data_IF_922028449501
#
_entry.id   IF_922028449501
#
_cell.length_a   1.000
_cell.length_b   1.000
_cell.length_c   1.000
_cell.angle_alpha   90.00
_cell.angle_beta   90.00
_cell.angle_gamma   90.00
#
_symmetry.space_group_name_H-M   'P 1'
#
loop_
_entity.id
_entity.type
_entity.pdbx_description
1 polymer ?
#
# COMPACT_ATOMS: atom_id res chain seq x y z
N UNK A 1 -17.02 -46.84 56.99
CA UNK A 1 -15.94 -45.87 56.54
C UNK A 1 -15.99 -45.52 55.46
N UNK A 2 -16.27 -44.17 55.23
CA UNK A 2 -16.34 -43.22 54.19
C UNK A 2 -15.19 -42.74 53.75
N UNK A 3 -14.84 -42.87 52.52
CA UNK A 3 -13.48 -42.21 52.08
C UNK A 3 -14.19 -40.68 51.23
N UNK A 4 -13.99 -39.58 51.78
CA UNK A 4 -14.39 -38.40 51.40
C UNK A 4 -13.43 -38.03 50.23
N UNK A 5 -13.01 -38.00 48.93
CA UNK A 5 -11.86 -37.64 47.68
C UNK A 5 -12.26 -36.25 48.06
N UNK A 6 -11.73 -35.48 47.71
CA UNK A 6 -11.04 -34.41 47.91
C UNK A 6 -10.72 -33.64 46.51
N UNK A 7 -11.55 -33.26 45.85
CA UNK A 7 -11.47 -32.86 44.65
C UNK A 7 -10.39 -31.02 44.66
N UNK A 8 -8.93 -31.29 43.79
CA UNK A 8 -8.18 -30.06 43.51
C UNK A 8 -8.78 -29.80 42.66
N UNK A 9 -9.27 -28.29 42.70
CA UNK A 9 -9.88 -27.24 41.71
C UNK A 9 -8.43 -26.57 41.21
N UNK A 10 -8.02 -27.10 40.38
CA UNK A 10 -6.87 -25.86 39.66
C UNK A 10 -7.78 -24.89 38.57
N UNK A 11 -7.60 -23.64 39.39
CA UNK A 11 -8.18 -22.34 38.38
C UNK A 11 -6.64 -22.34 37.31
N UNK A 12 -7.02 -22.49 35.87
CA UNK A 12 -5.88 -22.15 35.11
C UNK A 12 -6.26 -20.20 34.99
N UNK A 13 -5.05 -19.44 35.47
CA UNK A 13 -5.11 -18.06 35.76
C UNK A 13 -4.68 -18.24 33.88
N UNK A 14 -5.32 -17.46 32.98
CA UNK A 14 -5.49 -17.15 31.43
C UNK A 14 -4.44 -15.98 32.17
N UNK A 15 -3.32 -15.70 30.86
CA UNK A 15 -2.04 -14.72 30.90
C UNK A 15 -3.09 -13.63 30.13
N UNK A 16 -4.11 -12.80 30.31
CA UNK A 16 -4.11 -11.70 29.23
C UNK A 16 -2.88 -10.68 28.81
N UNK A 17 -2.47 -11.21 28.11
CA UNK A 17 -1.27 -9.97 27.44
C UNK A 17 -2.21 -9.08 26.99
N UNK A 18 -1.44 -8.01 27.57
CA UNK A 18 -1.87 -6.74 27.15
C UNK A 18 -1.51 -5.97 25.79
N UNK A 19 -2.75 -5.83 25.13
CA UNK A 19 -3.14 -5.63 23.82
C UNK A 19 -2.20 -4.18 23.75
N UNK A 20 -1.09 -4.22 22.78
CA UNK A 20 0.18 -3.14 22.91
C UNK A 20 -1.88 -1.97 22.46
N UNK A 21 -1.61 -1.03 23.22
CA UNK A 21 -2.12 0.75 22.73
C UNK A 21 -1.41 0.96 21.46
N UNK A 22 -2.08 0.84 19.92
CA UNK A 22 -0.94 1.35 19.05
C UNK A 22 -1.87 2.97 18.99
N UNK A 23 -0.81 3.30 19.50
CA UNK A 23 -1.16 5.15 19.58
C UNK A 23 -1.68 5.33 18.17
N UNK A 24 -2.67 6.15 18.25
CA UNK A 24 -3.43 6.75 17.31
C UNK A 24 -2.62 7.62 16.60
N UNK A 25 -2.10 7.30 14.71
CA UNK A 25 -1.43 8.18 14.13
C UNK A 25 -2.22 8.87 13.38
N UNK A 26 -2.41 10.33 13.92
CA UNK A 26 -3.16 11.50 12.98
C UNK A 26 -2.71 11.61 12.07
N UNK A 27 -4.14 11.81 10.90
CA UNK A 27 -3.75 12.39 9.44
C UNK A 27 -2.80 13.98 9.62
N UNK A 28 -1.54 13.83 9.20
CA UNK A 28 -0.97 15.17 8.91
C UNK A 28 -2.21 16.15 7.91
N UNK A 29 -1.87 17.39 8.01
CA UNK A 29 -2.34 18.33 6.83
C UNK A 29 -1.44 18.04 5.64
N UNK A 30 -0.15 17.99 5.72
CA UNK A 30 0.84 18.00 4.57
C UNK A 30 1.19 16.28 4.04
N UNK A 31 2.28 16.03 3.47
CA UNK A 31 2.43 15.09 3.18
C UNK A 31 3.44 14.21 4.24
N UNK A 32 3.40 12.92 3.98
CA UNK A 32 4.65 12.77 4.92
C UNK A 32 6.19 12.59 3.98
N UNK A 33 7.33 13.13 5.04
CA UNK A 33 8.38 13.05 4.03
C UNK A 33 9.84 12.16 4.54
N UNK A 34 9.32 11.88 5.41
CA UNK A 34 10.41 10.91 6.53
C UNK A 34 9.70 9.63 6.66
N UNK A 35 10.33 8.40 7.40
CA UNK A 35 10.28 7.30 8.59
C UNK A 35 8.55 6.74 7.01
N UNK A 36 9.07 6.16 5.81
CA UNK A 36 7.85 5.98 5.32
C UNK A 36 7.68 4.36 5.52
N UNK A 37 8.24 3.88 5.89
CA UNK A 37 7.60 2.46 6.82
C UNK A 37 7.74 2.19 8.42
N UNK A 38 6.60 3.37 8.49
CA UNK A 38 6.52 3.46 9.94
C UNK A 38 4.51 3.36 10.13
N UNK A 39 4.05 2.98 11.15
CA UNK A 39 2.52 3.11 11.29
C UNK A 39 1.53 4.08 10.54
N UNK A 40 0.25 3.85 9.69
CA UNK A 40 -0.20 5.06 9.22
C UNK A 40 -0.99 5.37 9.64
N UNK A 41 -2.29 6.27 9.67
CA UNK A 41 -3.59 6.62 9.97
C UNK A 41 -4.19 5.61 9.65
N UNK A 42 -5.49 5.60 10.01
CA UNK A 42 -6.84 4.84 10.41
C UNK A 42 -7.42 5.19 8.90
N UNK A 43 -7.28 6.78 8.41
CA UNK A 43 -8.31 7.28 7.81
C UNK A 43 -7.26 7.71 6.94
N UNK A 44 -7.99 8.58 5.87
CA UNK A 44 -7.51 9.09 5.18
C UNK A 44 -8.91 10.58 4.29
N UNK A 45 -8.39 11.48 4.53
CA UNK A 45 -9.78 12.37 4.02
C UNK A 45 -10.26 12.57 2.99
N UNK A 46 -11.00 12.32 2.66
CA UNK A 46 -11.87 12.48 1.00
C UNK A 46 -11.79 11.10 0.63
N UNK A 47 -11.21 10.09 0.74
CA UNK A 47 -10.56 8.67 0.36
C UNK A 47 -11.32 7.66 1.28
N UNK A 48 -12.18 6.68 0.54
CA UNK A 48 -12.35 5.15 1.38
C UNK A 48 -10.97 4.52 1.87
N UNK A 49 -11.06 4.07 2.91
CA UNK A 49 -9.75 3.14 3.48
C UNK A 49 -10.65 1.51 3.31
N UNK A 50 -10.06 1.21 2.26
CA UNK A 50 -10.14 -0.42 2.32
C UNK A 50 -10.07 -1.73 3.00
N UNK A 51 -10.50 -2.66 3.68
CA UNK A 51 -9.84 -4.18 4.08
C UNK A 51 -9.23 -4.85 3.33
N UNK A 52 -8.70 -5.72 3.55
CA UNK A 52 -8.21 -6.55 2.38
C UNK A 52 -9.70 -7.10 1.83
N UNK A 53 -10.71 -7.52 2.29
CA UNK A 53 -11.80 -8.25 1.84
C UNK A 53 -12.05 -7.29 0.99
N UNK A 54 -12.29 -5.96 1.24
CA UNK A 54 -13.07 -5.09 0.45
C UNK A 54 -12.50 -4.72 -1.13
N UNK A 55 -10.68 -4.39 -0.91
CA UNK A 55 -9.99 -4.64 -2.11
C UNK A 55 -10.30 -5.96 -2.94
N UNK A 56 -10.07 -6.78 -1.97
CA UNK A 56 -10.08 -8.33 -3.01
C UNK A 56 -11.91 -8.21 -3.77
N UNK A 57 -13.12 -7.96 -3.42
CA UNK A 57 -14.02 -7.79 -3.55
C UNK A 57 -14.17 -6.55 -5.04
N UNK A 58 -13.50 -5.47 -4.71
CA UNK A 58 -13.24 -4.23 -6.10
C UNK A 58 -12.69 -5.32 -7.37
N UNK A 59 -11.26 -5.67 -6.59
CA UNK A 59 -10.95 -6.58 -7.95
C UNK A 59 -11.53 -7.66 -8.45
N UNK A 60 -12.33 -8.61 -7.55
CA UNK A 60 -12.67 -9.98 -8.31
C UNK A 60 -14.11 -9.51 -9.00
N UNK A 61 -14.71 -8.16 -8.56
CA UNK A 61 -15.52 -7.56 -9.84
C UNK A 61 -15.35 -7.13 -10.77
N UNK A 62 -13.50 -6.32 -10.94
CA UNK A 62 -13.19 -5.80 -11.90
C UNK A 62 -13.65 -3.93 -12.06
N UNK A 63 -13.95 -3.74 -10.58
CA UNK A 63 -14.92 -2.19 -10.67
C UNK A 63 -13.87 -1.22 -10.04
N UNK A 64 -12.67 -1.54 -10.40
CA UNK A 64 -11.82 -0.62 -9.88
C UNK A 64 -10.83 -0.44 -10.30
N UNK A 65 -9.58 0.43 -10.88
CA UNK A 65 -8.45 0.70 -11.19
C UNK A 65 -6.88 0.41 -10.27
N UNK A 66 -6.28 -0.35 -9.62
CA UNK A 66 -5.33 -1.04 -8.81
C UNK A 66 -3.67 -0.11 -8.95
N UNK A 67 -3.55 0.77 -8.51
CA UNK A 67 -2.43 1.28 -8.34
C UNK A 67 -1.12 1.32 -7.44
N UNK A 68 -0.38 0.42 -7.92
CA UNK A 68 1.18 0.32 -6.89
C UNK A 68 2.01 1.89 -6.71
N UNK A 69 2.12 1.93 -5.60
CA UNK A 69 3.07 3.58 -5.68
C UNK A 69 4.21 3.04 -5.01
N UNK A 70 5.01 1.64 -4.29
CA UNK A 70 5.86 1.22 -4.63
C UNK A 70 7.22 1.39 -4.96
N UNK A 71 7.87 2.01 -4.01
CA UNK A 71 9.41 2.89 -4.88
C UNK A 71 10.76 1.34 -5.83
N UNK A 72 10.87 1.53 -6.56
CA UNK A 72 11.97 0.48 -6.83
C UNK A 72 13.12 0.53 -5.88
N UNK A 73 13.67 -0.58 -5.97
CA UNK A 73 14.55 -0.71 -5.34
C UNK A 73 16.21 -0.08 -6.14
N UNK A 74 16.36 1.08 -5.18
CA UNK A 74 17.70 1.59 -6.21
C UNK A 74 18.76 0.32 -6.56
N UNK A 75 19.38 0.97 -7.54
CA UNK A 75 20.89 0.38 -7.95
C UNK A 75 21.66 0.59 -7.18
N UNK A 76 22.51 -0.23 -6.81
CA UNK A 76 23.62 -0.31 -5.64
C UNK A 76 24.62 0.37 -6.08
N UNK A 77 24.90 0.85 -5.48
CA UNK A 77 26.35 2.21 -5.39
C UNK A 77 27.43 1.38 -5.66
N UNK A 78 28.62 1.38 -6.50
CA UNK A 78 29.84 1.08 -6.91
C UNK A 78 29.63 -0.54 -7.44
N UNK A 79 28.83 -0.85 -8.04
CA UNK A 79 28.65 -1.81 -9.24
C UNK A 79 29.94 -1.32 -9.79
N UNK A 80 30.79 -2.72 -10.63
CA UNK A 80 32.07 -2.75 -11.58
C UNK A 80 30.82 -1.96 -12.94
N UNK A 81 31.92 -1.42 -13.59
CA UNK A 81 31.23 -0.48 -14.80
C UNK A 81 30.27 -1.50 -15.93
N UNK A 82 30.64 -2.37 -16.10
CA UNK A 82 29.74 -3.61 -16.72
C UNK A 82 29.37 -4.88 -16.54
N UNK A 83 28.68 -4.41 -14.71
CA UNK A 83 27.26 -4.78 -14.41
C UNK A 83 26.00 -4.91 -15.04
N UNK A 84 25.27 -5.93 -15.61
CA UNK A 84 23.99 -5.62 -16.06
C UNK A 84 23.20 -5.92 -14.68
N UNK A 85 22.62 -4.76 -13.82
CA UNK A 85 21.78 -4.30 -13.13
C UNK A 85 20.34 -4.49 -13.24
N UNK A 86 19.83 -5.75 -12.75
CA UNK A 86 18.19 -6.18 -12.88
C UNK A 86 17.49 -5.35 -11.62
N UNK A 87 16.31 -5.07 -11.61
CA UNK A 87 15.55 -4.61 -10.32
C UNK A 87 15.13 -6.13 -10.06
N UNK A 88 14.69 -6.45 -8.56
CA UNK A 88 13.85 -7.10 -8.21
C UNK A 88 13.07 -7.29 -8.59
N UNK A 89 12.26 -8.66 -9.43
CA UNK A 89 10.80 -8.17 -9.32
C UNK A 89 9.87 -8.39 -8.42
N UNK A 90 8.87 -7.50 -9.01
CA UNK A 90 7.91 -7.33 -7.96
C UNK A 90 6.69 -8.16 -8.29
N UNK A 91 6.33 -8.60 -6.86
CA UNK A 91 5.11 -9.15 -7.08
C UNK A 91 4.05 -8.81 -6.73
N UNK A 92 3.05 -8.21 -7.59
CA UNK A 92 1.55 -7.55 -7.15
C UNK A 92 0.37 -8.07 -7.58
N UNK A 93 -0.83 -7.38 -6.57
CA UNK A 93 -2.65 -7.09 -7.18
C UNK A 93 -2.45 -7.01 -9.08
N UNK A 94 -2.53 -9.03 -9.25
CA UNK A 94 -3.05 -9.05 -10.83
C UNK A 94 -3.68 -7.83 -11.44
N UNK A 95 -3.06 -7.45 -12.40
CA UNK A 95 -4.04 -6.26 -13.58
C UNK A 95 -3.47 -5.10 -12.60
N UNK A 96 -2.76 -4.76 -11.77
CA UNK A 96 -2.20 -3.47 -11.15
C UNK A 96 -1.34 -2.84 -12.37
N UNK A 97 -1.39 -0.89 -12.31
CA UNK A 97 -0.61 -0.28 -13.04
C UNK A 97 0.82 -0.16 -11.65
N UNK A 98 1.62 -0.39 -11.73
CA UNK A 98 2.86 0.23 -11.02
C UNK A 98 3.71 1.00 -11.14
N UNK A 99 3.49 2.72 -10.40
CA UNK A 99 3.64 3.54 -10.59
C UNK A 99 5.12 3.93 -9.57
N UNK A 100 6.27 3.29 -9.73
CA UNK A 100 7.06 3.33 -8.50
C UNK A 100 7.74 4.90 -8.42
N UNK A 101 7.72 5.02 -7.13
CA UNK A 101 8.71 6.59 -6.89
C UNK A 101 7.35 7.19 -6.48
N UNK A 102 6.17 7.77 -6.57
CA UNK A 102 5.38 8.39 -7.09
C UNK A 102 4.83 8.87 -5.57
N UNK A 103 4.99 8.30 -4.29
CA UNK A 103 4.15 8.25 -3.14
C UNK A 103 5.20 9.22 -1.94
N UNK A 104 6.77 9.54 -2.56
CA UNK A 104 6.79 10.76 -1.63
C UNK A 104 6.19 11.59 -1.39
N UNK A 105 6.44 12.61 -0.20
CA UNK A 105 5.64 13.25 0.11
C UNK A 105 6.32 14.29 -0.66
N UNK A 106 7.92 14.92 -1.04
CA UNK A 106 7.81 15.56 -1.96
C UNK A 106 8.57 14.99 -3.16
N UNK A 107 7.50 15.50 -4.48
CA UNK A 107 8.08 14.99 -5.87
C UNK A 107 8.79 16.16 -6.30
N UNK A 108 10.17 15.39 -7.04
CA UNK A 108 10.28 16.41 -8.24
C UNK A 108 9.30 16.51 -9.95
N UNK A 109 9.27 17.20 -10.60
CA UNK A 109 8.61 17.85 -11.30
C UNK A 109 7.97 16.96 -12.17
N UNK A 110 9.33 16.03 -12.78
CA UNK A 110 8.86 15.20 -13.87
C UNK A 110 8.30 13.87 -12.78
N UNK A 111 8.37 13.63 -12.00
CA UNK A 111 7.76 12.40 -10.82
C UNK A 111 6.51 12.90 -10.55
N UNK A 112 5.72 13.84 -10.52
CA UNK A 112 5.12 14.73 -10.28
C UNK A 112 3.85 14.46 -11.77
N UNK A 113 4.63 14.75 -12.65
CA UNK A 113 3.72 14.72 -14.51
C UNK A 113 4.02 12.78 -14.42
N UNK A 114 4.60 12.20 -14.38
CA UNK A 114 4.62 10.62 -14.72
C UNK A 114 3.72 10.16 -13.39
N UNK A 115 3.29 10.90 -12.31
CA UNK A 115 1.75 10.66 -11.76
C UNK A 115 0.79 10.98 -12.34
N UNK A 116 1.29 12.50 -12.57
CA UNK A 116 -0.48 12.43 -13.24
C UNK A 116 -1.11 11.81 -14.45
N UNK A 117 0.11 11.78 -15.29
CA UNK A 117 -0.03 10.94 -16.59
C UNK A 117 -0.44 9.48 -16.52
N UNK A 118 -0.01 8.65 -15.61
CA UNK A 118 -0.08 7.38 -14.90
C UNK A 118 -1.65 7.36 -14.50
N UNK A 119 -1.97 8.27 -14.09
CA UNK A 119 -3.54 7.85 -13.30
C UNK A 119 -4.42 8.74 -14.70
N UNK A 120 -4.09 9.19 -15.57
CA UNK A 120 -4.60 9.47 -16.51
C UNK A 120 -5.22 8.49 -17.38
N UNK A 121 -3.85 7.58 -17.72
CA UNK A 121 -4.14 6.65 -17.96
C UNK A 121 -4.92 5.48 -17.82
N UNK A 122 -4.66 5.24 -16.45
CA UNK A 122 -5.49 4.38 -15.63
C UNK A 122 -6.91 4.73 -15.39
N UNK A 123 -7.19 6.02 -15.56
CA UNK A 123 -9.04 5.56 -15.75
C UNK A 123 -9.37 6.40 -16.71
N UNK A 124 -8.50 6.30 -17.92
CA UNK A 124 -9.47 6.39 -19.10
C UNK A 124 -9.35 8.25 -19.12
N UNK A 125 -9.07 8.95 -18.23
CA UNK A 125 -9.32 10.75 -18.55
C UNK A 125 -10.53 10.30 -17.45
N UNK A 126 -10.96 9.85 -16.82
CA UNK A 126 -12.25 9.32 -16.33
C UNK A 126 -12.24 10.20 -14.61
N UNK A 127 -12.00 11.26 -14.25
CA UNK A 127 -12.02 11.81 -12.95
C UNK A 127 -13.03 11.03 -11.75
N UNK A 128 -14.18 10.65 -12.29
CA UNK A 128 -15.08 9.41 -10.99
C UNK A 128 -14.71 8.19 -11.29
N UNK A 129 -13.92 8.05 -12.38
CA UNK A 129 -13.19 6.24 -11.90
C UNK A 129 -12.30 6.06 -10.29
N UNK A 130 -13.05 4.75 -10.12
CA UNK A 130 -12.46 3.99 -9.01
C UNK A 130 -10.83 3.75 -8.62
N UNK A 131 -10.01 4.51 -8.33
CA UNK A 131 -8.76 4.50 -8.43
C UNK A 131 -8.39 3.74 -7.15
N UNK A 132 -7.73 2.56 -7.04
CA UNK A 132 -7.52 1.76 -5.80
C UNK A 132 -5.52 1.78 -5.22
N UNK A 133 -5.60 2.84 -4.26
CA UNK A 133 -4.11 3.29 -3.94
C UNK A 133 -3.41 2.14 -3.31
N UNK A 134 -1.99 1.91 -3.49
CA UNK A 134 -1.73 0.86 -2.43
C UNK A 134 -0.31 0.50 -2.34
N UNK A 135 0.53 -0.16 -1.71
CA UNK A 135 2.16 -0.25 -1.66
C UNK A 135 2.28 -1.53 -0.81
N UNK A 136 2.72 -1.33 0.31
CA UNK A 136 2.64 -2.73 1.69
C UNK A 136 2.21 -2.27 2.41
N UNK A 137 1.84 -3.11 3.62
CA UNK A 137 1.35 -2.36 4.78
C UNK A 137 2.31 -1.57 5.92
N UNK A 138 1.78 -0.55 6.54
CA UNK A 138 2.71 0.47 7.07
C UNK A 138 3.54 1.27 6.32
N UNK A 139 3.10 1.87 4.86
CA UNK A 139 3.62 2.66 4.38
C UNK A 139 3.19 3.65 3.55
N UNK A 140 3.50 4.87 4.38
CA UNK A 140 3.03 6.10 4.25
C UNK A 140 2.80 6.77 2.68
N UNK A 141 3.99 6.27 1.84
CA UNK A 141 4.04 6.30 0.28
C UNK A 141 2.34 6.68 -0.23
N UNK A 142 1.94 5.30 -0.39
CA UNK A 142 0.32 5.06 -0.75
C UNK A 142 -0.84 5.83 0.06
N UNK A 143 -0.80 6.42 1.08
CA UNK A 143 -1.19 7.72 1.94
C UNK A 143 -0.85 8.85 0.97
N UNK A 144 0.18 8.81 1.19
CA UNK A 144 0.68 10.08 0.39
C UNK A 144 0.03 10.27 -1.58
N UNK A 145 0.27 9.10 -2.03
CA UNK A 145 -0.09 9.37 -3.45
C UNK A 145 -1.73 9.41 -3.30
N UNK A 146 -2.04 8.39 -2.29
CA UNK A 146 -3.64 8.77 -2.56
C UNK A 146 -4.45 9.94 -2.18
N UNK A 147 -3.78 10.67 -1.46
CA UNK A 147 -3.69 12.35 -0.75
C UNK A 147 -3.57 13.02 -2.29
N UNK A 148 -2.68 12.88 -2.50
CA UNK A 148 -2.22 13.27 -3.95
C UNK A 148 -3.43 13.09 -5.23
N UNK A 149 -3.73 12.13 -5.60
CA UNK A 149 -4.79 11.89 -6.52
C UNK A 149 -5.85 12.77 -5.80
N UNK A 150 -6.73 12.70 -4.79
CA UNK A 150 -7.29 13.46 -4.37
C UNK A 150 -7.36 14.67 -5.06
N UNK A 151 -6.68 15.54 -4.50
CA UNK A 151 -6.10 16.88 -4.53
C UNK A 151 -5.64 16.92 -6.51
N UNK A 152 -5.62 16.06 -6.99
CA UNK A 152 -6.06 16.39 -8.29
C UNK A 152 -6.91 16.45 -9.34
N UNK A 153 -8.12 16.09 -8.39
CA UNK A 153 -9.44 15.83 -8.65
C UNK A 153 -10.37 15.08 -8.84
N UNK A 154 -9.64 14.04 -8.61
CA UNK A 154 -10.49 12.45 -8.84
C UNK A 154 -11.36 12.13 -7.37
N UNK A 155 -12.34 11.78 -7.65
CA UNK A 155 -13.59 11.94 -6.86
C UNK A 155 -13.72 10.67 -6.19
N UNK A 156 -13.17 9.57 -6.69
CA UNK A 156 -13.83 8.08 -5.95
C UNK A 156 -12.10 7.50 -5.92
N UNK A 157 -11.68 7.61 -4.90
CA UNK A 157 -10.36 7.37 -4.39
C UNK A 157 -10.38 6.20 -3.25
N UNK A 158 -10.15 4.95 -3.57
CA UNK A 158 -9.71 4.47 -2.30
C UNK A 158 -8.45 4.43 -2.26
N UNK A 159 -7.95 4.06 -0.61
CA UNK A 159 -6.92 3.78 -0.34
C UNK A 159 -7.00 2.13 0.57
N UNK A 160 -6.02 1.77 0.06
CA UNK A 160 -5.57 0.43 0.77
C UNK A 160 -4.03 -0.22 1.65
N UNK A 161 -4.24 0.72 2.67
CA UNK A 161 -3.41 0.80 3.63
C UNK A 161 -2.73 -1.04 4.09
N UNK A 162 -3.22 -2.26 3.65
CA UNK A 162 -2.47 -3.11 4.07
C UNK A 162 -1.92 -3.74 2.47
N UNK A 163 -2.13 -3.05 1.63
CA UNK A 163 -1.53 -3.46 0.50
C UNK A 163 -1.07 -4.84 -0.01
N UNK A 164 0.43 -5.25 -0.76
CA UNK A 164 0.65 -6.54 -1.02
C UNK A 164 0.75 -7.43 0.54
N UNK A 165 1.41 -7.00 1.29
CA UNK A 165 1.35 -7.64 2.37
C UNK A 165 -0.07 -8.46 3.25
N UNK A 166 -0.97 -7.52 3.16
CA UNK A 166 -2.39 -7.64 3.88
C UNK A 166 -2.82 -8.39 2.32
N UNK A 167 -2.40 -8.40 1.16
CA UNK A 167 -2.93 -9.62 0.55
C UNK A 167 -2.06 -11.00 0.00
N UNK A 168 -1.02 -10.86 0.42
CA UNK A 168 -0.08 -12.43 0.49
C UNK A 168 -1.18 -13.13 1.73
N UNK A 169 -1.29 -12.13 2.77
CA UNK A 169 -1.87 -12.91 4.16
C UNK A 169 -2.83 -13.60 3.89
N UNK A 170 -3.62 -12.98 3.17
CA UNK A 170 -5.01 -13.50 2.96
C UNK A 170 -5.31 -14.41 1.22
N UNK A 171 -3.79 -14.99 1.52
CA UNK A 171 -3.68 -15.86 0.48
C UNK A 171 -4.35 -15.46 -1.19
N UNK A 172 -4.34 -14.75 -1.42
CA UNK A 172 -4.69 -13.70 -2.57
C UNK A 172 -3.54 -13.92 -3.75
N UNK A 173 -4.08 -14.70 -5.18
CA UNK A 173 -3.05 -14.43 -6.22
C UNK A 173 -1.97 -13.36 -6.22
N UNK A 174 -0.67 -13.42 -6.81
CA UNK A 174 0.07 -12.25 -7.34
C UNK A 174 0.54 -12.12 -8.47
N UNK A 175 1.27 -11.88 -9.00
CA UNK A 175 1.71 -11.84 -10.68
C UNK A 175 2.79 -10.87 -10.56
N UNK A 176 4.01 -11.12 -11.70
CA UNK A 176 5.02 -10.12 -11.99
C UNK A 176 4.52 -8.69 -12.32
N UNK A 177 4.87 -7.60 -11.96
CA UNK A 177 4.74 -6.69 -12.12
C UNK A 177 5.81 -6.10 -13.18
N UNK A 178 5.74 -5.01 -14.04
CA UNK A 178 6.50 -4.09 -14.15
C UNK A 178 6.08 -3.04 -14.72
N UNK A 179 7.41 -2.07 -13.98
CA UNK A 179 6.63 -0.49 -13.65
C UNK A 179 6.32 0.07 -14.97
N UNK A 180 5.54 1.42 -15.18
CA UNK A 180 5.06 1.85 -16.36
C UNK A 180 6.30 2.77 -16.87
N UNK A 181 6.39 2.71 -17.79
CA UNK A 181 7.19 3.55 -18.64
C UNK A 181 7.41 4.94 -17.75
N UNK A 182 8.80 5.26 -18.03
CA UNK A 182 8.71 6.58 -17.75
C UNK A 182 9.51 7.42 -18.90
N UNK A 183 9.55 8.28 -18.92
CA UNK A 183 10.22 9.57 -19.95
C UNK A 183 11.68 9.45 -20.15
N UNK A 184 12.37 8.94 -18.93
CA UNK A 184 13.64 8.93 -18.60
C UNK A 184 14.29 7.72 -18.69
N UNK A 185 13.18 6.63 -18.78
CA UNK A 185 13.79 5.69 -19.15
C UNK A 185 14.33 4.93 -20.07
N UNK A 186 13.84 5.81 -21.30
CA UNK A 186 14.39 5.73 -22.53
C UNK A 186 15.73 6.23 -23.34
N UNK A 187 16.66 6.72 -22.22
CA UNK A 187 17.49 7.63 -22.65
C UNK A 187 19.01 6.47 -22.56
#
# INVERSE_FOLDING_TARGET
MSWRVAGLVIAALALVKPARAQGWVVEPDGYRTEDYRSPVPETLAGARVLTTAEAEAIWRAKSGVFIDVLPRAPKPKGLPPNTVWRDKPRQDIPGSIWLPDTGYGILAGATESYLRQGLARASGGNMQALLVIYCLSDCWMSWNAAKRTLAYGYSDVAWYPEGTDGWARANLPVADAQPEPRPDDEK
#
